data_IF_828356135986
#
_entry.id   IF_828356135986
#
_cell.length_a   1.000
_cell.length_b   1.000
_cell.length_c   1.000
_cell.angle_alpha   90.00
_cell.angle_beta   90.00
_cell.angle_gamma   90.00
#
_symmetry.space_group_name_H-M   'P 1'
#
loop_
_entity.id
_entity.type
_entity.pdbx_description
1 polymer ?
#
# COMPACT_ATOMS: atom_id res chain seq x y z
N UNK A 1 -12.34 -57.58 28.09
CA UNK A 1 -11.73 -57.12 29.16
C UNK A 1 -9.95 -56.58 29.23
N UNK A 2 -9.57 -55.70 29.39
CA UNK A 2 -7.82 -55.56 29.54
C UNK A 2 -6.82 -56.48 29.69
N UNK A 3 -6.63 -57.28 29.50
CA UNK A 3 -5.46 -58.26 30.04
C UNK A 3 -4.36 -57.96 29.09
N UNK A 4 -2.73 -58.52 30.21
CA UNK A 4 -1.60 -58.07 29.73
C UNK A 4 -1.16 -59.97 30.54
N UNK A 5 -0.83 -60.50 28.97
CA UNK A 5 -0.41 -61.75 29.08
C UNK A 5 1.14 -62.00 29.95
N UNK A 6 0.98 -62.38 30.66
CA UNK A 6 2.36 -62.92 31.88
C UNK A 6 2.62 -63.87 31.78
N UNK A 7 4.08 -64.65 31.12
CA UNK A 7 4.54 -65.89 31.15
C UNK A 7 4.74 -66.39 32.61
N UNK A 8 3.78 -67.26 33.02
CA UNK A 8 4.33 -67.95 34.58
C UNK A 8 5.34 -68.86 34.54
N UNK A 9 6.41 -68.82 34.84
CA UNK A 9 7.46 -69.81 34.79
C UNK A 9 7.22 -71.45 35.08
N UNK A 10 6.33 -71.17 36.65
CA UNK A 10 5.70 -72.58 37.32
C UNK A 10 5.03 -73.09 36.34
N UNK A 11 4.28 -72.94 35.71
CA UNK A 11 3.11 -73.71 35.14
C UNK A 11 3.14 -74.08 33.33
N UNK A 12 4.43 -73.24 33.10
CA UNK A 12 4.50 -72.92 31.44
C UNK A 12 3.26 -72.39 30.73
N UNK A 13 2.65 -71.74 30.91
CA UNK A 13 1.22 -71.15 30.92
C UNK A 13 1.33 -69.96 30.77
N UNK A 14 0.61 -69.54 29.25
CA UNK A 14 0.69 -67.92 29.46
C UNK A 14 -0.89 -67.26 30.68
N UNK A 15 -0.81 -66.63 31.40
CA UNK A 15 -1.79 -66.25 32.00
C UNK A 15 -2.00 -64.96 32.06
N UNK A 16 -2.94 -64.37 31.94
CA UNK A 16 -3.84 -63.12 31.49
C UNK A 16 -4.19 -63.00 32.83
N UNK A 17 -3.41 -61.70 33.04
CA UNK A 17 -3.56 -60.57 34.18
C UNK A 17 -4.01 -59.44 33.76
N UNK A 18 -5.41 -58.95 34.84
CA UNK A 18 -6.11 -58.35 34.87
C UNK A 18 -5.50 -57.07 35.05
N UNK A 19 -5.33 -55.41 34.34
CA UNK A 19 -5.52 -54.52 34.73
C UNK A 19 -5.54 -53.95 35.69
N UNK A 20 -5.22 -53.06 36.27
CA UNK A 20 -5.25 -52.18 37.57
C UNK A 20 -6.51 -51.29 36.95
N UNK A 21 -7.36 -50.66 37.42
CA UNK A 21 -7.97 -49.27 37.06
C UNK A 21 -7.03 -48.05 36.98
N UNK A 22 -6.25 -48.04 37.94
CA UNK A 22 -5.08 -46.89 37.69
C UNK A 22 -4.50 -46.77 36.46
N UNK A 23 -3.70 -48.10 35.86
CA UNK A 23 -2.81 -48.72 35.03
C UNK A 23 -3.52 -48.28 33.93
N UNK A 24 -5.01 -48.82 33.71
CA UNK A 24 -5.87 -48.66 32.48
C UNK A 24 -5.94 -47.18 32.40
N UNK A 25 -6.36 -46.25 32.90
CA UNK A 25 -6.35 -44.80 33.53
C UNK A 25 -5.01 -43.97 32.63
N UNK A 26 -3.87 -44.02 33.06
CA UNK A 26 -2.32 -44.17 32.52
C UNK A 26 -2.26 -44.37 31.21
N UNK A 27 -2.35 -45.68 30.89
CA UNK A 27 -2.32 -46.20 29.17
C UNK A 27 -3.16 -45.40 28.30
N UNK A 28 -4.64 -45.10 28.65
CA UNK A 28 -5.83 -43.95 27.80
C UNK A 28 -4.64 -42.77 27.94
N UNK A 29 -5.06 -42.27 29.60
CA UNK A 29 -4.14 -40.96 29.15
C UNK A 29 -2.96 -40.52 28.18
N UNK A 30 -2.44 -41.55 28.03
CA UNK A 30 -0.99 -41.46 27.37
C UNK A 30 -1.70 -41.27 26.01
N UNK A 31 -2.67 -42.55 25.74
CA UNK A 31 -3.34 -42.43 24.46
C UNK A 31 -3.75 -41.47 23.53
N UNK A 32 -4.17 -40.83 24.42
CA UNK A 32 -4.79 -39.43 24.54
C UNK A 32 -4.34 -38.61 24.16
N UNK A 33 -3.36 -37.72 25.18
CA UNK A 33 -1.97 -36.93 24.89
C UNK A 33 -1.35 -37.32 23.30
N UNK A 34 -1.43 -38.67 23.21
CA UNK A 34 -0.73 -38.82 21.67
C UNK A 34 -1.40 -38.46 20.69
N UNK A 35 -2.71 -38.43 20.57
CA UNK A 35 -3.30 -38.13 19.44
C UNK A 35 -3.82 -36.53 19.33
N UNK A 36 -3.91 -36.12 20.90
CA UNK A 36 -3.79 -34.39 20.84
C UNK A 36 -2.33 -34.15 20.24
N UNK A 37 -1.47 -34.72 20.63
CA UNK A 37 0.13 -34.00 20.33
C UNK A 37 0.28 -34.28 18.48
N UNK A 38 -0.13 -35.14 18.00
CA UNK A 38 -0.48 -35.53 16.73
C UNK A 38 -1.28 -34.28 16.21
N UNK A 39 -2.37 -34.14 16.58
CA UNK A 39 -3.52 -33.49 16.32
C UNK A 39 -2.83 -31.71 15.71
N UNK A 40 -2.37 -31.24 17.28
CA UNK A 40 -2.03 -30.34 17.32
C UNK A 40 -0.84 -29.95 16.66
N UNK A 41 0.27 -31.05 16.29
CA UNK A 41 1.27 -30.77 15.10
C UNK A 41 0.81 -30.82 14.31
N UNK A 42 -0.21 -31.65 13.86
CA UNK A 42 -0.71 -31.38 12.54
C UNK A 42 -1.33 -30.41 12.33
N UNK A 43 -1.95 -29.49 12.72
CA UNK A 43 -2.36 -28.00 12.29
C UNK A 43 -1.28 -27.13 12.79
N UNK A 44 -0.76 -27.13 13.28
CA UNK A 44 0.39 -25.90 13.45
C UNK A 44 1.32 -26.28 12.06
N UNK A 45 1.84 -27.53 11.74
CA UNK A 45 2.70 -27.79 10.56
C UNK A 45 1.76 -27.45 9.32
N UNK A 46 1.22 -27.87 9.13
CA UNK A 46 -0.67 -27.26 8.30
C UNK A 46 -0.21 -25.90 8.15
N UNK A 47 -0.07 -25.11 8.86
CA UNK A 47 -0.30 -23.55 9.31
C UNK A 47 0.87 -23.03 8.50
N UNK A 48 2.11 -23.54 9.25
CA UNK A 48 3.64 -23.20 8.51
C UNK A 48 3.72 -23.71 6.95
N UNK A 49 3.26 -24.55 6.21
CA UNK A 49 3.47 -25.70 5.41
C UNK A 49 2.16 -24.68 4.32
N UNK A 50 0.81 -24.84 4.51
CA UNK A 50 0.15 -24.29 3.43
C UNK A 50 -0.48 -23.02 3.71
N UNK A 51 0.07 -22.09 2.83
CA UNK A 51 -0.42 -21.00 2.30
C UNK A 51 -1.80 -21.22 2.22
N UNK A 52 -2.57 -20.49 2.39
CA UNK A 52 -4.15 -20.70 2.31
C UNK A 52 -3.77 -20.10 0.80
N UNK A 53 -5.10 -20.59 -0.46
CA UNK A 53 -4.94 -20.12 -1.19
C UNK A 53 -5.75 -18.69 -1.61
N UNK A 54 -6.63 -18.67 -0.43
CA UNK A 54 -7.03 -16.91 -0.43
C UNK A 54 -5.77 -15.93 0.62
N UNK A 55 -4.73 -16.63 1.17
CA UNK A 55 -4.10 -15.37 1.86
C UNK A 55 -3.05 -15.36 0.51
N UNK A 56 -2.33 -16.50 -0.02
CA UNK A 56 -1.64 -16.08 -1.56
C UNK A 56 -2.33 -15.29 -2.85
N UNK A 57 -3.62 -15.23 -2.65
CA UNK A 57 -4.61 -14.54 -3.39
C UNK A 57 -4.45 -12.96 -3.35
N UNK A 58 -4.53 -12.52 -1.98
CA UNK A 58 -4.47 -11.41 -1.41
C UNK A 58 -3.09 -10.39 -1.35
N UNK A 59 -1.80 -11.73 -0.94
CA UNK A 59 -0.66 -11.33 -0.98
C UNK A 59 -0.19 -10.24 -2.79
N UNK A 60 -1.10 -11.71 -3.86
CA UNK A 60 -1.13 -10.56 -4.88
C UNK A 60 -1.68 -9.85 -5.20
N UNK A 61 -2.68 -9.46 -4.43
CA UNK A 61 -3.52 -8.14 -4.91
C UNK A 61 -3.03 -6.87 -3.73
N UNK A 62 -1.85 -7.31 -2.70
CA UNK A 62 -1.46 -6.04 -2.59
C UNK A 62 -0.53 -5.31 -3.54
N UNK A 63 0.60 -6.60 -3.68
CA UNK A 63 1.69 -6.24 -4.63
C UNK A 63 0.89 -5.67 -5.82
N UNK A 64 0.07 -5.99 -6.01
CA UNK A 64 -0.51 -5.14 -7.28
C UNK A 64 -0.60 -4.13 -7.05
N UNK A 65 -1.67 -4.12 -6.09
CA UNK A 65 -1.50 -2.32 -5.54
C UNK A 65 -0.48 -1.42 -5.31
N UNK A 66 0.46 -1.83 -4.59
CA UNK A 66 1.66 -1.50 -4.51
C UNK A 66 2.64 -0.85 -5.69
N UNK A 67 2.84 -1.55 -6.59
CA UNK A 67 2.84 -1.39 -7.98
C UNK A 67 2.39 -0.09 -9.04
N UNK A 68 1.13 -0.10 -8.48
CA UNK A 68 0.38 0.67 -9.53
C UNK A 68 0.02 1.80 -8.35
N UNK A 69 0.49 2.14 -6.98
CA UNK A 69 0.17 3.19 -5.97
C UNK A 69 2.14 4.06 -6.52
N UNK A 70 3.05 2.83 -6.77
CA UNK A 70 4.27 3.46 -7.20
C UNK A 70 4.26 3.90 -8.82
N UNK A 71 3.60 3.77 -9.55
CA UNK A 71 3.43 3.92 -11.01
C UNK A 71 2.57 5.38 -10.51
N UNK A 72 1.47 5.25 -10.19
CA UNK A 72 0.71 6.40 -10.25
C UNK A 72 1.97 7.43 -9.81
N UNK A 73 2.84 7.49 -8.67
CA UNK A 73 3.91 8.22 -8.35
C UNK A 73 4.50 9.28 -9.00
N UNK A 74 4.95 8.28 -9.74
CA UNK A 74 5.89 8.35 -11.56
C UNK A 74 5.10 9.50 -12.56
N UNK A 75 3.81 8.85 -12.57
CA UNK A 75 2.99 9.44 -13.67
C UNK A 75 2.80 11.19 -13.29
N UNK A 76 2.79 11.17 -11.48
CA UNK A 76 2.62 12.60 -10.59
C UNK A 76 4.05 13.57 -10.49
N UNK A 77 4.65 12.74 -10.69
CA UNK A 77 6.42 13.44 -11.06
C UNK A 77 6.93 14.34 -12.09
N UNK A 78 6.25 12.99 -13.53
CA UNK A 78 6.84 13.67 -14.52
C UNK A 78 5.28 14.33 -14.80
N UNK A 79 4.49 14.96 -14.85
CA UNK A 79 3.59 15.99 -14.84
C UNK A 79 3.83 17.09 -14.16
N UNK A 80 4.36 16.90 -12.69
CA UNK A 80 5.00 17.74 -12.12
C UNK A 80 6.09 18.44 -12.75
N UNK A 81 6.91 18.18 -13.18
CA UNK A 81 8.44 18.22 -14.10
C UNK A 81 7.88 19.35 -15.53
N UNK A 82 6.86 18.27 -15.99
CA UNK A 82 6.31 19.01 -17.41
C UNK A 82 5.37 20.57 -17.43
N UNK A 83 4.87 20.63 -16.25
CA UNK A 83 4.42 21.96 -15.32
C UNK A 83 5.59 22.68 -15.06
N UNK A 84 6.61 22.18 -14.40
CA UNK A 84 8.28 22.81 -14.03
C UNK A 84 8.55 23.82 -15.17
N UNK A 85 8.60 22.66 -16.08
CA UNK A 85 9.45 23.35 -17.81
C UNK A 85 8.13 24.50 -18.61
N UNK A 86 6.63 24.17 -18.24
CA UNK A 86 5.96 25.04 -18.89
C UNK A 86 6.06 26.63 -18.01
N UNK A 87 6.25 26.58 -16.98
CA UNK A 87 6.46 27.79 -16.20
C UNK A 87 7.77 28.65 -16.31
N UNK A 88 8.83 27.92 -17.06
CA UNK A 88 10.09 28.39 -16.70
C UNK A 88 9.93 28.79 -18.03
N UNK A 89 9.52 28.54 -19.43
CA UNK A 89 9.33 28.65 -20.63
C UNK A 89 8.46 30.04 -21.00
N UNK A 90 7.14 30.24 -19.94
CA UNK A 90 6.57 31.18 -19.95
C UNK A 90 6.90 32.60 -19.31
N UNK A 91 8.16 32.17 -17.85
CA UNK A 91 8.98 33.17 -17.84
C UNK A 91 10.10 33.52 -18.92
N UNK A 92 10.88 32.85 -19.02
CA UNK A 92 12.10 32.63 -19.74
C UNK A 92 12.22 33.38 -21.65
N UNK A 93 10.43 33.02 -21.96
CA UNK A 93 10.51 33.35 -23.49
C UNK A 93 9.37 34.50 -23.71
N UNK A 94 7.74 34.14 -22.98
CA UNK A 94 6.65 34.59 -23.29
C UNK A 94 6.93 36.31 -22.43
N UNK A 95 6.71 35.74 -21.46
CA UNK A 95 7.31 37.73 -20.92
C UNK A 95 8.12 38.43 -20.88
N UNK A 96 9.29 37.62 -21.55
CA UNK A 96 10.83 38.75 -21.37
C UNK A 96 10.65 39.50 -22.84
N UNK A 97 10.11 38.27 -24.09
CA UNK A 97 9.13 38.78 -25.29
C UNK A 97 8.18 40.51 -24.77
N UNK A 98 7.60 39.86 -24.55
CA UNK A 98 6.31 41.14 -23.89
C UNK A 98 7.39 42.21 -23.10
N UNK A 99 8.39 42.16 -22.44
CA UNK A 99 8.93 42.95 -21.38
C UNK A 99 8.49 43.31 -20.09
N UNK A 100 7.65 41.84 -19.58
CA UNK A 100 6.83 42.08 -18.37
C UNK A 100 7.85 40.91 -17.34
N UNK A 101 7.45 41.28 -16.17
CA UNK A 101 7.77 40.25 -14.93
C UNK A 101 7.42 39.05 -14.87
N UNK A 102 8.29 38.33 -14.16
CA UNK A 102 8.10 36.98 -13.98
C UNK A 102 6.99 36.61 -13.15
N UNK A 103 6.28 35.52 -13.10
CA UNK A 103 5.11 34.99 -12.53
C UNK A 103 5.89 34.73 -10.85
N UNK A 104 5.25 35.85 -9.65
CA UNK A 104 5.94 35.21 -8.35
C UNK A 104 5.61 33.94 -8.18
N UNK A 105 6.41 32.81 -7.52
CA UNK A 105 6.56 31.73 -7.40
C UNK A 105 5.37 31.33 -6.22
N UNK A 106 5.21 32.47 -5.16
CA UNK A 106 3.58 32.15 -4.15
C UNK A 106 2.26 31.96 -5.21
N UNK A 107 2.20 32.73 -6.59
CA UNK A 107 1.21 32.76 -7.14
C UNK A 107 1.12 31.51 -8.15
N UNK A 108 1.94 30.79 -8.26
CA UNK A 108 2.38 29.24 -9.27
C UNK A 108 2.04 27.98 -8.20
N UNK A 109 2.66 28.19 -6.72
CA UNK A 109 2.63 27.06 -5.57
C UNK A 109 1.46 27.55 -5.08
N UNK A 110 0.14 28.14 -4.86
CA UNK A 110 -0.93 28.31 -4.02
C UNK A 110 -0.81 27.22 -3.23
N UNK A 111 -0.90 27.61 -2.08
CA UNK A 111 -0.55 26.49 -0.69
C UNK A 111 -2.46 25.87 -0.71
N UNK A 112 -1.61 24.63 0.09
CA UNK A 112 -3.35 23.89 0.08
C UNK A 112 -4.23 23.98 1.35
N UNK A 113 -3.61 24.73 1.84
CA UNK A 113 -4.73 24.85 3.06
C UNK A 113 -5.00 24.15 4.25
N UNK A 114 -5.54 24.36 5.58
CA UNK A 114 -4.62 23.67 6.80
C UNK A 114 -5.48 22.97 6.92
N UNK A 115 -6.62 22.03 6.49
CA UNK A 115 -7.87 21.11 7.17
C UNK A 115 -7.12 19.76 6.74
N UNK A 116 -7.12 18.97 7.55
CA UNK A 116 -6.74 17.49 7.50
C UNK A 116 -8.01 16.88 6.27
N UNK A 117 -7.69 16.68 5.17
CA UNK A 117 -8.63 16.36 4.10
C UNK A 117 -8.45 14.78 3.95
N UNK A 118 -7.25 14.33 4.34
CA UNK A 118 -6.75 12.94 3.88
C UNK A 118 -7.03 11.97 5.21
N UNK A 119 -7.80 12.60 6.34
CA UNK A 119 -8.50 11.82 7.21
C UNK A 119 -9.05 10.58 7.09
N UNK A 120 -9.85 10.71 5.72
CA UNK A 120 -10.50 9.70 5.42
C UNK A 120 -9.64 8.47 4.73
N UNK A 121 -8.38 8.69 4.68
CA UNK A 121 -7.52 7.17 4.61
C UNK A 121 -6.22 6.61 5.63
N UNK A 122 -6.78 7.08 6.52
CA UNK A 122 -5.88 7.17 7.75
C UNK A 122 -6.39 5.57 8.21
N UNK A 123 -6.03 4.81 9.13
CA UNK A 123 -5.88 3.71 9.34
C UNK A 123 -5.45 2.40 9.02
N UNK A 124 -4.81 2.48 7.60
CA UNK A 124 -3.96 1.06 6.54
C UNK A 124 -2.84 0.88 7.00
N UNK A 125 -2.21 0.18 6.27
CA UNK A 125 -0.71 0.48 6.09
C UNK A 125 -0.05 1.36 5.08
N UNK A 126 -0.47 1.42 3.84
CA UNK A 126 -0.51 2.42 2.72
C UNK A 126 -0.92 4.00 3.24
N UNK A 127 -1.65 4.05 4.47
CA UNK A 127 -2.31 5.46 4.59
C UNK A 127 -1.23 6.47 4.24
N UNK A 128 -0.21 6.73 4.81
CA UNK A 128 0.74 7.78 4.24
C UNK A 128 1.03 8.17 2.99
N UNK A 129 1.32 6.37 2.47
CA UNK A 129 1.71 6.71 0.69
C UNK A 129 0.58 7.69 0.07
N UNK A 130 -0.70 6.75 0.21
CA UNK A 130 -2.27 7.54 -0.38
C UNK A 130 -2.46 8.40 -0.13
N UNK A 131 -1.85 9.13 1.17
CA UNK A 131 -2.20 10.29 2.11
C UNK A 131 -1.34 11.58 0.85
N UNK A 132 -0.08 11.31 0.79
CA UNK A 132 0.94 11.83 0.38
C UNK A 132 0.65 12.03 -1.15
N UNK A 133 0.13 11.18 -2.02
CA UNK A 133 -0.17 11.02 -3.45
C UNK A 133 -0.99 11.92 -3.72
N UNK A 134 -2.00 12.03 -2.61
CA UNK A 134 -3.34 12.55 -2.58
C UNK A 134 -3.09 14.12 -2.51
N UNK A 135 -2.11 14.31 -1.81
CA UNK A 135 -1.67 15.76 -1.73
C UNK A 135 -1.11 16.70 -2.52
N UNK A 136 0.05 15.49 -3.22
CA UNK A 136 0.83 15.95 -4.47
C UNK A 136 -0.16 16.31 -5.46
N UNK A 137 -1.01 15.25 -6.04
CA UNK A 137 -2.18 15.17 -7.25
C UNK A 137 -2.89 17.07 -6.49
N UNK A 138 -3.37 17.22 -5.44
CA UNK A 138 -4.23 18.31 -5.37
C UNK A 138 -3.00 19.72 -5.42
N UNK A 139 -1.75 19.81 -5.43
CA UNK A 139 -0.65 20.61 -5.16
C UNK A 139 -0.82 20.94 -6.90
N UNK A 140 -0.78 19.87 -7.93
CA UNK A 140 -0.52 19.74 -9.48
C UNK A 140 -1.68 20.59 -9.74
N UNK A 141 -2.75 20.00 -9.44
CA UNK A 141 -4.07 20.18 -9.90
C UNK A 141 -4.57 21.87 -9.74
N UNK A 142 -3.83 22.65 -8.47
CA UNK A 142 -3.96 24.13 -8.53
C UNK A 142 -2.70 24.64 -9.20
N UNK A 143 -1.87 24.60 -9.15
CA UNK A 143 -0.49 24.66 -10.33
C UNK A 143 -1.09 24.98 -11.37
N UNK A 144 -1.56 23.96 -11.54
CA UNK A 144 -1.93 24.16 -13.51
C UNK A 144 -3.26 25.03 -13.79
N UNK A 145 -3.78 25.46 -13.08
CA UNK A 145 -5.29 26.10 -12.88
C UNK A 145 -4.07 28.03 -12.76
N UNK A 146 -3.10 27.46 -11.61
CA UNK A 146 -2.22 28.94 -11.72
C UNK A 146 -2.12 29.26 -13.23
N UNK A 147 -1.25 28.13 -13.53
CA UNK A 147 0.00 27.81 -14.90
C UNK A 147 -1.20 28.74 -16.10
N UNK A 148 -2.44 28.09 -16.44
CA UNK A 148 -3.44 28.30 -17.19
C UNK A 148 -3.96 29.82 -17.60
N UNK A 149 -4.09 30.09 -16.14
CA UNK A 149 -4.60 31.81 -16.15
C UNK A 149 -3.25 32.40 -16.82
N UNK A 150 -1.79 32.24 -16.04
CA UNK A 150 -1.03 33.30 -16.38
C UNK A 150 -0.62 32.95 -17.78
N UNK A 151 -1.15 31.87 -18.88
CA UNK A 151 -0.48 32.14 -20.32
C UNK A 151 -1.82 32.60 -20.97
N UNK A 152 -3.07 32.55 -19.75
CA UNK A 152 -4.13 33.24 -21.19
C UNK A 152 -4.18 35.18 -20.58
N UNK A 153 -3.28 35.51 -19.73
CA UNK A 153 -2.08 36.62 -19.43
C UNK A 153 -1.44 36.98 -20.49
N UNK A 154 -0.68 36.42 -20.54
CA UNK A 154 0.30 36.20 -21.96
C UNK A 154 -0.43 36.21 -23.03
N UNK A 155 -1.06 35.96 -23.23
CA UNK A 155 -2.20 35.79 -24.74
C UNK A 155 -2.98 37.09 -25.15
N UNK A 156 -3.48 37.28 -24.08
CA UNK A 156 -3.96 38.80 -23.82
C UNK A 156 -3.04 40.08 -24.33
N UNK A 157 -1.96 40.23 -23.06
CA UNK A 157 -0.58 40.91 -23.14
C UNK A 157 -0.05 40.81 -25.35
N UNK A 158 0.07 39.97 -25.35
CA UNK A 158 0.53 39.79 -26.76
C UNK A 158 -0.32 39.86 -27.54
N UNK A 159 -1.85 39.82 -28.01
CA UNK A 159 -3.13 40.59 -28.53
C UNK A 159 -2.94 41.92 -28.53
N UNK A 160 -2.67 42.64 -27.64
CA UNK A 160 -2.41 44.22 -27.26
C UNK A 160 -0.96 44.70 -27.54
N UNK A 161 0.04 44.23 -27.86
CA UNK A 161 1.37 44.32 -28.06
C UNK A 161 1.52 44.15 -29.63
N UNK A 162 0.59 43.45 -30.57
CA UNK A 162 0.71 43.31 -31.70
C UNK A 162 -0.49 44.48 -32.05
N UNK A 163 -1.49 45.18 -31.75
CA UNK A 163 -1.87 46.24 -32.15
C UNK A 163 -1.41 47.67 -32.02
N UNK A 164 -0.38 47.28 -30.96
CA UNK A 164 0.39 48.34 -30.71
C UNK A 164 1.53 48.58 -31.89
N UNK A 165 2.19 47.39 -32.53
CA UNK A 165 3.07 47.50 -33.61
C UNK A 165 2.16 47.75 -34.71
N UNK A 166 1.57 47.28 -34.54
CA UNK A 166 0.38 48.06 -35.76
C UNK A 166 0.35 49.33 -36.09
N UNK A 167 0.01 49.94 -35.10
CA UNK A 167 0.07 51.34 -34.90
C UNK A 167 0.94 52.58 -35.00
N UNK A 168 2.30 51.76 -35.24
CA UNK A 168 3.54 52.70 -35.32
C UNK A 168 3.92 52.61 -36.96
N UNK A 169 4.09 54.35 -37.40
CA UNK A 169 3.82 54.40 -38.77
C UNK A 169 5.47 54.07 -39.38
#
# INVERSE_FOLDING_TARGET
MWTRSRYNPETLQMEEVKLTGREIFQLVGLRVAFVLAIGAGSVWLFDQVFQSPADRARDREIAFLERQLEEMRGEVALMEGALGDLAQRDDAVYRTILGVQPVPDHLRHPGIGGVDRQANVRGHVHSEEVAELKDRIASLQRSLVAQSKSLDEVTDMALEYEKRLESIP
#
